data_IF_155901152939
#
_entry.id   IF_155901152939
#
_cell.length_a   1.000
_cell.length_b   1.000
_cell.length_c   1.000
_cell.angle_alpha   90.00
_cell.angle_beta   90.00
_cell.angle_gamma   90.00
#
_symmetry.space_group_name_H-M   'P 1'
#
loop_
_entity.id
_entity.type
_entity.pdbx_description
1 polymer ?
#
# COMPACT_ATOMS: atom_id res chain seq x y z
N UNK A 1 -22.17 7.80 -27.72
CA UNK A 1 -21.98 6.37 -27.41
C UNK A 1 -22.65 6.47 -25.99
N UNK A 2 -24.00 5.18 -26.78
CA UNK A 2 -24.59 5.05 -25.59
C UNK A 2 -24.47 4.28 -24.48
N UNK A 3 -24.53 4.68 -23.19
CA UNK A 3 -23.90 4.11 -22.48
C UNK A 3 -25.05 2.84 -21.96
N UNK A 4 -24.33 1.59 -21.61
CA UNK A 4 -24.65 0.60 -21.77
C UNK A 4 -25.45 0.30 -20.58
N UNK A 5 -26.37 0.27 -20.01
CA UNK A 5 -26.40 -0.12 -18.51
C UNK A 5 -26.17 -1.57 -17.91
N UNK A 6 -25.00 -1.15 -17.05
CA UNK A 6 -24.61 -2.11 -16.43
C UNK A 6 -25.33 -3.24 -15.90
N UNK A 7 -25.14 -4.84 -16.34
CA UNK A 7 -26.08 -5.42 -15.90
C UNK A 7 -25.95 -6.31 -14.08
N UNK A 8 -25.00 -5.66 -13.99
CA UNK A 8 -24.47 -5.37 -12.27
C UNK A 8 -24.82 -5.22 -11.72
N UNK A 9 -25.77 -5.24 -10.22
CA UNK A 9 -25.95 -4.24 -9.84
C UNK A 9 -24.98 -3.01 -8.69
N UNK A 10 -25.36 -2.09 -8.42
CA UNK A 10 -24.35 -1.01 -7.98
C UNK A 10 -23.44 -1.71 -7.04
N UNK A 11 -21.98 -1.67 -6.96
CA UNK A 11 -21.39 -1.83 -6.40
C UNK A 11 -20.19 -0.72 -5.71
N UNK A 12 -21.17 -0.52 -4.48
CA UNK A 12 -20.60 0.75 -3.69
C UNK A 12 -19.16 1.30 -3.34
N UNK A 13 -18.93 -0.02 -3.21
CA UNK A 13 -17.40 -0.31 -2.87
C UNK A 13 -16.25 -1.22 -3.67
N UNK A 14 -16.94 -1.26 -5.09
CA UNK A 14 -16.27 -1.84 -5.59
C UNK A 14 -15.15 -0.70 -6.84
N UNK A 15 -14.05 -2.03 -6.81
CA UNK A 15 -12.50 -1.57 -7.52
C UNK A 15 -12.33 -2.23 -8.78
N UNK A 16 -11.81 -1.31 -9.60
CA UNK A 16 -10.91 -2.58 -10.25
C UNK A 16 -9.34 -2.70 -10.19
N UNK A 17 -8.61 -3.62 -9.91
CA UNK A 17 -7.05 -3.52 -9.59
C UNK A 17 -6.07 -4.06 -10.67
N UNK A 18 -5.18 -3.43 -11.11
CA UNK A 18 -4.07 -4.20 -11.41
C UNK A 18 -3.05 -4.98 -10.07
N UNK A 19 -2.98 -6.25 -10.54
CA UNK A 19 -1.96 -7.32 -9.35
C UNK A 19 -1.00 -7.60 -9.38
N UNK A 20 0.32 -7.38 -9.78
CA UNK A 20 1.32 -7.94 -10.43
C UNK A 20 2.02 -8.38 -9.60
N UNK A 21 2.35 -9.72 -9.45
CA UNK A 21 3.87 -10.36 -8.55
C UNK A 21 4.79 -10.53 -9.66
N UNK A 22 5.92 -10.01 -8.54
CA UNK A 22 7.58 -10.03 -9.35
C UNK A 22 8.32 -10.73 -8.47
N UNK A 23 9.09 -12.16 -8.77
CA UNK A 23 9.81 -13.33 -7.93
C UNK A 23 10.75 -12.24 -7.36
N UNK A 24 10.74 -12.63 -6.22
CA UNK A 24 11.98 -11.83 -5.52
C UNK A 24 13.38 -11.96 -6.14
N UNK A 25 13.63 -12.92 -6.94
CA UNK A 25 14.99 -12.76 -7.80
C UNK A 25 15.17 -11.57 -8.70
N UNK A 26 13.84 -11.07 -8.89
CA UNK A 26 14.19 -10.05 -10.17
C UNK A 26 14.38 -8.82 -8.96
N UNK A 27 13.87 -8.72 -7.85
CA UNK A 27 14.56 -7.68 -7.13
C UNK A 27 16.08 -7.56 -6.90
N UNK A 28 16.34 -8.82 -6.84
CA UNK A 28 17.70 -9.42 -6.47
C UNK A 28 18.42 -8.59 -7.62
N UNK A 29 18.28 -9.11 -8.48
CA UNK A 29 18.94 -9.01 -10.03
C UNK A 29 19.09 -8.10 -10.66
N UNK A 30 17.92 -7.13 -10.79
CA UNK A 30 17.64 -5.63 -11.59
C UNK A 30 17.84 -4.69 -10.58
N UNK A 31 17.70 -4.84 -9.21
CA UNK A 31 17.58 -3.95 -8.01
C UNK A 31 16.69 -3.23 -8.29
N UNK A 32 16.58 -2.21 -7.02
CA UNK A 32 15.52 -1.47 -6.54
C UNK A 32 14.86 -0.14 -7.47
N UNK A 33 15.31 0.48 -8.18
CA UNK A 33 15.15 1.20 -8.95
C UNK A 33 14.50 0.63 -10.34
N UNK A 34 14.87 -0.80 -11.12
CA UNK A 34 14.52 -1.46 -12.07
C UNK A 34 12.92 -1.48 -11.86
N UNK A 35 12.70 -2.15 -10.60
CA UNK A 35 11.32 -2.08 -10.02
C UNK A 35 9.98 -0.76 -9.51
N UNK A 36 10.87 0.20 -8.99
CA UNK A 36 10.56 1.56 -9.35
C UNK A 36 10.52 1.72 -10.51
N UNK A 37 11.36 1.86 -11.91
CA UNK A 37 11.20 2.26 -12.83
C UNK A 37 9.99 1.16 -13.49
N UNK A 38 9.36 -0.07 -13.06
CA UNK A 38 8.38 -0.86 -14.17
C UNK A 38 7.46 -0.23 -13.58
N UNK A 39 7.80 0.36 -12.07
CA UNK A 39 5.94 0.87 -10.97
C UNK A 39 5.69 2.03 -11.97
N UNK A 40 6.24 3.01 -12.03
CA UNK A 40 5.99 4.25 -12.46
C UNK A 40 5.75 3.98 -14.31
N UNK A 41 6.21 2.91 -15.04
CA UNK A 41 5.44 2.45 -16.44
C UNK A 41 4.15 2.56 -15.78
N UNK A 42 4.03 1.55 -15.20
CA UNK A 42 2.65 1.15 -14.93
C UNK A 42 1.61 1.91 -14.58
N UNK A 43 1.79 2.99 -13.59
CA UNK A 43 1.34 4.09 -13.03
C UNK A 43 1.07 5.15 -13.85
N UNK A 44 1.94 5.01 -14.84
CA UNK A 44 1.67 6.41 -16.00
C UNK A 44 0.48 6.31 -16.89
N UNK A 45 0.07 4.59 -17.44
CA UNK A 45 -0.42 4.19 -18.30
C UNK A 45 -1.94 4.13 -17.27
N UNK A 46 -1.77 4.09 -15.99
CA UNK A 46 -3.42 3.64 -15.73
C UNK A 46 -3.72 5.09 -15.16
N UNK A 47 -5.43 4.80 -14.82
CA UNK A 47 -5.56 6.49 -13.66
C UNK A 47 -5.86 5.34 -12.49
N UNK A 48 -5.51 5.58 -11.45
CA UNK A 48 -5.49 5.29 -10.32
C UNK A 48 -6.30 5.86 -8.98
N UNK A 49 -6.74 5.90 -7.99
CA UNK A 49 -7.40 6.17 -6.74
C UNK A 49 -5.97 5.92 -5.74
N UNK A 50 -5.22 4.72 -5.51
CA UNK A 50 -4.46 4.46 -5.15
C UNK A 50 -3.55 3.15 -5.42
N UNK A 51 -2.36 2.77 -4.93
CA UNK A 51 -1.74 1.80 -5.32
C UNK A 51 -0.14 1.53 -4.56
N UNK A 52 0.14 0.70 -4.52
CA UNK A 52 1.64 0.67 -4.05
C UNK A 52 2.85 -0.60 -4.97
N UNK A 53 3.62 -0.87 -4.01
CA UNK A 53 4.88 -1.55 -4.51
C UNK A 53 5.38 -1.75 -3.04
N UNK A 54 5.55 -3.22 -2.72
CA UNK A 54 6.40 -3.55 -1.16
C UNK A 54 6.89 -5.07 -1.75
N UNK A 55 7.87 -5.35 -0.75
CA UNK A 55 8.17 -7.01 0.03
C UNK A 55 6.83 -7.63 0.44
N UNK A 56 6.67 -8.38 -0.01
CA UNK A 56 5.30 -9.78 0.34
C UNK A 56 5.77 -10.70 0.71
N UNK A 57 4.84 -11.22 1.88
CA UNK A 57 4.61 -12.46 1.97
C UNK A 57 3.14 -12.74 1.56
N UNK A 58 3.35 -13.42 0.77
CA UNK A 58 1.68 -13.94 -0.08
C UNK A 58 1.42 -14.83 1.02
N UNK A 59 0.20 -14.94 0.78
CA UNK A 59 -0.80 -15.91 2.08
C UNK A 59 -2.37 -15.87 1.38
N UNK A 60 -3.15 -16.82 1.19
CA UNK A 60 -4.34 -17.14 1.35
C UNK A 60 -5.05 -16.48 2.54
N UNK A 61 -6.10 -15.43 2.49
CA UNK A 61 -6.70 -14.50 3.40
C UNK A 61 -7.29 -15.29 4.96
N UNK A 62 -7.45 -16.58 4.82
CA UNK A 62 -7.90 -17.57 5.53
C UNK A 62 -6.52 -17.90 6.24
N UNK A 63 -5.60 -17.72 5.78
CA UNK A 63 -4.59 -17.96 6.51
C UNK A 63 -3.85 -16.90 6.74
N UNK A 64 -3.72 -15.77 7.16
CA UNK A 64 -3.09 -14.43 7.51
C UNK A 64 -2.61 -14.60 8.70
N UNK A 65 -3.16 -15.51 9.76
CA UNK A 65 -2.82 -15.71 11.00
C UNK A 65 -1.35 -16.59 11.13
N UNK A 66 -1.69 -17.66 10.27
CA UNK A 66 -0.65 -18.35 10.32
C UNK A 66 0.90 -18.07 9.57
N UNK A 67 0.51 -17.14 8.25
CA UNK A 67 1.46 -16.35 7.78
C UNK A 67 2.08 -15.50 8.80
N UNK A 68 1.33 -14.87 9.48
CA UNK A 68 2.17 -13.75 10.73
C UNK A 68 3.10 -14.45 11.49
N UNK A 69 3.01 -15.90 11.90
CA UNK A 69 3.80 -16.50 12.82
C UNK A 69 4.90 -16.65 12.08
N UNK A 70 5.41 -16.66 10.69
CA UNK A 70 6.34 -16.63 9.76
C UNK A 70 7.10 -15.03 9.90
N UNK A 71 6.48 -13.96 10.24
CA UNK A 71 7.02 -12.75 10.25
C UNK A 71 7.53 -12.26 11.03
N UNK A 72 8.47 -13.25 11.92
CA UNK A 72 9.31 -13.65 13.19
C UNK A 72 10.75 -13.63 13.18
N UNK A 73 11.80 -12.32 13.90
CA UNK A 73 10.89 -11.27 14.69
C UNK A 73 9.99 -10.59 13.58
N UNK A 74 9.25 -9.56 14.39
CA UNK A 74 8.14 -8.97 13.56
C UNK A 74 8.75 -7.44 12.71
N UNK A 75 8.96 -8.14 11.50
CA UNK A 75 9.50 -7.15 10.24
C UNK A 75 8.31 -6.78 9.44
N UNK A 76 7.75 -4.96 9.97
CA UNK A 76 7.29 -4.84 9.88
C UNK A 76 6.37 -3.85 8.57
N UNK A 77 7.73 -3.81 7.48
CA UNK A 77 8.08 -3.64 5.93
C UNK A 77 8.15 -4.77 5.52
N UNK A 78 7.23 -6.59 5.86
CA UNK A 78 6.99 -7.10 4.98
C UNK A 78 5.62 -7.39 5.15
N UNK A 79 5.00 -6.47 3.77
CA UNK A 79 3.54 -6.64 3.46
C UNK A 79 3.33 -8.47 3.64
N UNK A 80 1.91 -8.16 4.12
CA UNK A 80 0.99 -9.52 4.26
C UNK A 80 -0.25 -9.29 3.22
N UNK A 81 0.66 -9.92 2.04
CA UNK A 81 -0.82 -9.83 0.61
C UNK A 81 -1.37 -10.97 0.90
N UNK A 82 -2.90 -10.51 0.35
CA UNK A 82 -3.71 -11.77 -0.35
C UNK A 82 -3.21 -12.90 -1.57
N UNK A 83 -3.31 -13.51 -1.83
CA UNK A 83 -3.09 -14.34 -3.16
C UNK A 83 -4.14 -14.06 -4.31
N UNK A 84 -5.38 -13.19 -4.12
CA UNK A 84 -5.98 -12.30 -5.01
C UNK A 84 -5.98 -10.82 -4.79
N UNK A 85 -6.28 -9.84 -5.51
CA UNK A 85 -6.44 -8.36 -5.15
C UNK A 85 -8.00 -8.39 -4.32
N UNK A 86 -7.99 -7.38 -3.85
CA UNK A 86 -9.46 -7.11 -3.17
C UNK A 86 -9.96 -6.03 -3.52
N UNK A 87 -11.19 -6.60 -4.22
CA UNK A 87 -12.06 -5.99 -5.21
C UNK A 87 -13.28 -4.81 -3.89
N UNK A 88 -12.81 -4.83 -3.30
CA UNK A 88 -14.01 -4.03 -2.47
C UNK A 88 -13.15 -3.19 -1.42
N UNK A 89 -12.44 -2.34 -1.69
CA UNK A 89 -11.17 -0.93 -1.06
C UNK A 89 -12.27 0.52 -1.42
N UNK A 90 -13.60 1.07 -2.00
CA UNK A 90 -13.67 1.87 -2.38
C UNK A 90 -12.28 2.48 -3.15
N UNK A 91 -12.05 3.94 -1.91
CA UNK A 91 -11.35 4.68 -1.57
C UNK A 91 -10.07 4.72 -1.03
N UNK A 92 -10.42 3.87 -0.54
CA UNK A 92 -9.17 3.85 0.52
C UNK A 92 -7.88 3.50 0.49
N UNK A 93 -7.03 3.62 1.42
CA UNK A 93 -5.40 3.09 0.51
C UNK A 93 -5.39 1.88 1.71
N UNK A 94 -4.83 0.73 0.54
CA UNK A 94 -4.37 -0.81 1.76
C UNK A 94 -3.58 -0.55 2.82
N UNK A 95 -2.35 0.63 2.88
CA UNK A 95 -1.72 0.26 4.01
C UNK A 95 -0.42 1.17 3.29
N UNK A 96 0.81 1.72 4.45
CA UNK A 96 2.29 2.04 3.91
C UNK A 96 3.14 1.03 3.59
N UNK A 97 3.72 1.23 2.71
CA UNK A 97 4.60 0.39 2.33
C UNK A 97 5.71 0.88 1.41
N UNK A 98 7.02 -0.13 1.18
CA UNK A 98 8.20 0.77 0.70
C UNK A 98 7.79 2.07 -0.95
N UNK A 99 6.59 2.07 -2.05
CA UNK A 99 6.20 2.67 -2.63
C UNK A 99 4.48 3.11 -2.66
N UNK A 100 3.64 4.17 -2.26
CA UNK A 100 2.58 4.81 -2.41
C UNK A 100 2.34 5.63 -3.31
N UNK A 101 0.94 4.84 -4.38
CA UNK A 101 0.79 5.81 -4.86
C UNK A 101 -0.47 5.97 -4.58
N UNK A 102 -0.73 7.47 -4.75
CA UNK A 102 -1.93 8.55 -4.18
C UNK A 102 -2.68 9.28 -5.43
N UNK A 103 -3.87 9.14 -5.66
CA UNK A 103 -4.76 9.96 -6.40
C UNK A 103 -5.68 11.08 -5.69
N UNK A 104 -6.48 11.70 -6.74
CA UNK A 104 -7.30 12.81 -5.97
C UNK A 104 -8.10 12.40 -4.71
N UNK A 105 -8.43 11.18 -4.62
CA UNK A 105 -9.42 11.00 -3.31
C UNK A 105 -9.19 10.98 -2.09
N UNK A 106 -7.71 10.41 -1.84
CA UNK A 106 -6.96 11.12 -0.64
C UNK A 106 -6.01 12.08 -0.70
N UNK A 107 -5.58 11.91 -1.74
CA UNK A 107 -4.71 13.40 -2.21
C UNK A 107 -5.30 14.44 -1.90
N UNK A 108 -6.34 15.27 -2.81
CA UNK A 108 -7.19 16.33 -2.24
C UNK A 108 -7.67 16.35 -0.37
N UNK A 109 -8.41 15.16 0.00
CA UNK A 109 -8.10 15.12 1.72
C UNK A 109 -6.59 15.83 2.25
N UNK A 110 -5.27 15.18 1.69
CA UNK A 110 -4.51 15.89 2.53
C UNK A 110 -3.96 17.43 1.96
N UNK A 111 -5.04 17.84 1.37
CA UNK A 111 -4.67 19.61 1.16
C UNK A 111 -3.59 18.77 -0.15
N UNK A 112 -3.29 17.97 -1.62
CA UNK A 112 -2.09 17.98 -2.18
C UNK A 112 -0.96 17.66 -1.87
N UNK A 113 0.28 17.81 -3.21
CA UNK A 113 1.34 17.39 -2.62
C UNK A 113 2.19 18.94 -1.61
N UNK A 114 1.81 19.81 -2.22
CA UNK A 114 2.30 21.04 -1.46
C UNK A 114 2.14 20.49 0.07
N UNK A 115 0.65 19.96 0.81
CA UNK A 115 0.76 19.87 2.33
C UNK A 115 1.35 18.39 2.52
N UNK A 116 1.49 17.62 1.53
CA UNK A 116 2.26 16.34 2.03
C UNK A 116 3.78 17.02 2.17
N UNK A 117 4.31 17.48 1.16
CA UNK A 117 5.19 17.97 1.45
C UNK A 117 5.89 18.92 2.65
N UNK A 118 5.10 19.11 3.16
CA UNK A 118 5.06 20.12 4.37
C UNK A 118 5.36 19.53 5.85
N UNK A 119 4.51 18.10 5.65
CA UNK A 119 4.25 16.98 6.75
C UNK A 119 5.66 16.11 6.96
N UNK A 120 5.65 15.46 5.67
CA UNK A 120 7.05 14.15 5.26
C UNK A 120 8.28 14.99 4.76
N UNK A 121 8.38 16.09 5.03
CA UNK A 121 9.95 16.85 5.20
C UNK A 121 11.21 16.33 5.52
N UNK A 122 10.80 14.56 6.31
CA UNK A 122 12.01 14.29 7.17
C UNK A 122 12.65 13.29 5.81
N UNK A 123 14.19 13.28 5.81
CA UNK A 123 14.45 12.49 4.95
C UNK A 123 14.81 10.94 4.75
N UNK A 124 14.93 10.58 3.29
CA UNK A 124 14.89 9.66 2.53
C UNK A 124 13.14 9.53 2.55
N UNK A 125 12.50 10.72 2.20
CA UNK A 125 10.81 9.66 1.78
C UNK A 125 10.84 11.00 0.78
N UNK A 126 10.74 10.51 -0.92
CA UNK A 126 10.83 10.99 -1.70
C UNK A 126 9.39 11.22 -2.50
N UNK A 127 8.90 12.50 -3.25
CA UNK A 127 7.81 12.78 -3.50
C UNK A 127 8.15 13.21 -4.87
N UNK A 128 7.17 12.33 -5.81
CA UNK A 128 7.30 12.73 -7.20
C UNK A 128 5.95 13.10 -7.63
N UNK A 129 5.68 13.81 -8.07
CA UNK A 129 4.23 14.27 -8.64
C UNK A 129 4.24 13.63 -10.29
N UNK A 130 2.86 13.21 -10.25
CA UNK A 130 2.38 12.63 -11.38
C UNK A 130 1.15 13.30 -12.38
N UNK A 131 1.12 13.06 -13.31
CA UNK A 131 -0.23 13.97 -14.35
C UNK A 131 -1.15 13.42 -13.18
N UNK A 132 -2.36 14.41 -13.37
CA UNK A 132 -3.92 14.14 -12.98
C UNK A 132 -3.55 14.34 -11.40
N UNK A 133 -3.15 14.91 -10.80
CA UNK A 133 -3.47 14.78 -8.91
C UNK A 133 -3.17 13.77 -8.64
N UNK A 134 -2.29 13.47 -9.04
CA UNK A 134 -1.38 11.43 -8.61
C UNK A 134 0.16 11.73 -7.86
N UNK A 135 0.48 11.86 -6.95
CA UNK A 135 1.85 11.60 -6.47
C UNK A 135 2.38 9.79 -5.67
N UNK A 136 3.29 9.58 -6.24
CA UNK A 136 4.63 8.92 -6.11
C UNK A 136 5.09 8.94 -4.38
N UNK A 137 5.30 8.13 -3.19
CA UNK A 137 5.86 8.38 -1.89
C UNK A 137 6.58 7.16 -1.94
N UNK A 138 7.83 7.42 -2.05
CA UNK A 138 9.04 6.74 -1.98
C UNK A 138 9.55 6.27 -0.82
N UNK A 139 9.49 5.40 0.25
CA UNK A 139 10.02 5.60 1.68
C UNK A 139 11.24 4.88 1.24
N UNK A 140 12.72 5.59 1.36
CA UNK A 140 14.36 5.13 1.44
C UNK A 140 14.15 4.33 -0.16
N UNK A 141 15.40 3.89 -0.18
CA UNK A 141 16.09 3.97 -2.29
C UNK A 141 15.79 2.39 -2.29
N UNK A 142 15.34 1.26 -1.53
CA UNK A 142 15.06 0.06 -1.36
C UNK A 142 13.96 -0.40 -0.50
N UNK A 143 13.28 -1.31 -0.65
CA UNK A 143 12.21 -2.01 0.34
C UNK A 143 12.94 -2.43 1.82
N UNK A 144 12.47 -1.44 2.91
CA UNK A 144 13.34 -2.16 4.04
C UNK A 144 12.25 -3.45 4.89
N UNK A 145 12.45 -4.50 5.07
CA UNK A 145 11.96 -5.25 6.20
C UNK A 145 11.59 -4.78 8.12
N UNK A 146 12.48 -3.86 8.16
CA UNK A 146 12.83 -3.44 9.28
C UNK A 146 13.24 -4.63 10.43
N UNK A 147 12.99 -4.35 11.35
CA UNK A 147 13.28 -5.63 12.64
C UNK A 147 13.38 -4.94 14.34
N UNK A 148 11.97 -5.09 14.37
CA UNK A 148 11.55 -4.65 15.88
C UNK A 148 12.37 -5.10 17.04
N UNK A 149 13.01 -6.24 17.22
CA UNK A 149 13.36 -6.67 18.05
C UNK A 149 14.90 -5.87 18.28
N UNK A 150 15.50 -5.88 16.89
CA UNK A 150 16.60 -5.10 16.86
C UNK A 150 16.52 -3.52 16.59
N UNK A 151 15.30 -2.71 16.93
CA UNK A 151 15.39 -1.58 17.15
C UNK A 151 14.65 -0.53 15.99
N UNK A 152 14.87 -1.20 14.68
CA UNK A 152 14.73 -0.86 13.41
C UNK A 152 13.13 -0.96 13.14
N UNK A 153 12.79 0.56 13.77
CA UNK A 153 11.51 0.75 13.82
C UNK A 153 10.41 1.39 12.44
N UNK A 154 11.27 1.48 11.64
CA UNK A 154 11.23 1.86 9.98
C UNK A 154 10.58 3.39 10.32
N UNK A 155 10.66 4.35 10.89
CA UNK A 155 10.50 5.94 11.02
C UNK A 155 9.99 6.54 10.04
N UNK A 156 9.95 6.63 8.43
CA UNK A 156 9.86 7.04 7.30
C UNK A 156 7.85 6.37 7.21
N UNK A 157 8.22 4.80 7.32
CA UNK A 157 6.89 4.10 7.14
C UNK A 157 5.99 4.58 8.78
N UNK A 158 6.10 5.00 9.68
CA UNK A 158 5.57 5.24 10.89
C UNK A 158 5.58 6.87 10.10
N UNK A 159 6.13 7.79 10.00
CA UNK A 159 5.55 9.11 9.50
C UNK A 159 4.56 9.00 8.62
N UNK A 160 4.45 8.52 7.67
CA UNK A 160 3.18 8.64 6.69
C UNK A 160 2.05 7.56 7.20
N UNK A 161 1.65 6.47 7.90
CA UNK A 161 1.13 5.95 8.37
C UNK A 161 0.68 6.90 9.10
N UNK A 162 1.16 8.09 10.26
CA UNK A 162 0.43 8.76 11.14
C UNK A 162 -0.64 9.71 10.37
N UNK A 163 -0.58 10.08 8.85
CA UNK A 163 -1.00 11.00 7.90
C UNK A 163 -1.99 10.30 7.16
N UNK A 164 -2.15 9.12 7.25
CA UNK A 164 -2.75 8.30 6.22
C UNK A 164 -3.92 7.57 7.42
N UNK A 165 -3.76 7.18 8.33
CA UNK A 165 -4.67 6.66 9.67
C UNK A 165 -5.89 7.17 9.13
N UNK A 166 -6.67 8.17 8.80
CA UNK A 166 -8.19 8.39 8.52
C UNK A 166 -8.47 7.74 7.14
N UNK A 167 -7.69 7.45 6.47
CA UNK A 167 -7.61 6.86 5.10
C UNK A 167 -7.09 5.33 4.41
N UNK A 168 -6.83 4.78 5.52
CA UNK A 168 -6.01 3.76 5.81
C UNK A 168 -7.62 2.58 5.54
N UNK A 169 -6.94 1.48 4.73
CA UNK A 169 -8.30 0.33 4.39
C UNK A 169 -7.88 -0.55 5.78
N UNK A 170 -9.04 -1.28 6.53
CA UNK A 170 -8.64 -2.37 7.52
C UNK A 170 -10.04 -3.58 6.95
N UNK A 171 -9.40 -4.32 7.38
CA UNK A 171 -9.89 -5.84 6.98
C UNK A 171 -11.44 -5.72 7.74
N UNK A 172 -11.34 -5.08 9.18
CA UNK A 172 -12.91 -4.99 10.13
C UNK A 172 -13.89 -3.96 9.11
N UNK A 173 -13.27 -3.19 8.32
CA UNK A 173 -14.52 -2.75 6.83
C UNK A 173 -14.76 -3.84 5.73
N UNK A 174 -14.16 -4.96 6.23
CA UNK A 174 -14.58 -6.34 4.62
C UNK A 174 -15.89 -6.95 5.88
N UNK A 175 -16.84 -7.12 5.00
CA UNK A 175 -17.65 -8.38 5.77
C UNK A 175 -17.92 -9.76 5.04
N UNK A 176 -16.69 -9.88 4.35
CA UNK A 176 -16.41 -11.23 4.03
C UNK A 176 -15.58 -12.28 4.81
N UNK A 177 -14.15 -11.57 5.22
CA UNK A 177 -13.65 -12.33 6.14
C UNK A 177 -13.75 -11.83 7.43
N UNK A 178 -13.57 -12.99 8.50
CA UNK A 178 -13.58 -12.40 9.87
C UNK A 178 -11.99 -11.63 10.40
N UNK A 179 -11.86 -10.56 10.94
CA UNK A 179 -10.65 -9.82 10.97
C UNK A 179 -10.40 -10.35 12.25
N UNK A 180 -9.33 -10.43 12.64
CA UNK A 180 -8.77 -11.28 13.86
C UNK A 180 -7.75 -10.33 14.63
N UNK A 181 -7.68 -10.06 15.95
CA UNK A 181 -7.15 -9.28 16.77
C UNK A 181 -5.65 -8.80 16.05
N UNK A 182 -4.88 -9.62 15.88
CA UNK A 182 -3.32 -10.28 15.67
C UNK A 182 -3.30 -9.21 13.85
N UNK A 183 -4.48 -9.72 13.12
CA UNK A 183 -4.36 -8.88 11.44
C UNK A 183 -4.79 -7.34 12.13
N UNK A 184 -5.34 -7.34 12.40
CA UNK A 184 -5.50 -5.53 12.89
C UNK A 184 -4.62 -5.00 13.51
N UNK A 185 -3.94 -5.98 14.40
CA UNK A 185 -2.91 -5.43 15.19
C UNK A 185 -1.82 -5.26 13.86
N UNK A 186 -1.95 -6.00 13.28
CA UNK A 186 -0.41 -5.84 12.42
C UNK A 186 -0.80 -4.80 11.28
N UNK A 187 -2.39 -4.81 10.93
CA UNK A 187 -2.61 -3.34 9.68
C UNK A 187 -2.05 -2.02 10.73
N UNK A 188 -2.36 -1.71 11.92
CA UNK A 188 -1.96 -1.18 12.67
C UNK A 188 -0.45 -0.90 12.88
N UNK A 189 0.42 -1.73 12.74
CA UNK A 189 1.67 -1.91 12.98
C UNK A 189 2.85 -0.69 13.22
N UNK A 190 2.60 0.08 12.27
CA UNK A 190 3.09 1.55 12.01
C UNK A 190 2.72 2.88 12.77
N UNK A 191 1.09 3.06 13.52
CA UNK A 191 0.44 3.43 14.03
C UNK A 191 0.82 3.58 15.52
N UNK A 192 1.00 2.22 16.43
CA UNK A 192 1.50 1.46 17.84
C UNK A 192 2.50 1.62 17.97
#
# INVERSE_FOLDING_TARGET
MDVWPSPWPEQKDGVSVLYVRLPTEFLVERGADEVRALALDVAAELPFNSGYVDFALCSDGWHFDEALKLIRPPYPGVHLAPSSANLRMNTWVDGVHWMNFLGEPVLGKLGGVSSLRAHLGFPGIILQEMSGDRVLITLGAQPEAGDVEAGQALPRHRALARLLDPYLYRSDMDDLYPATEDLLRWERRFLD
#
